data_IF_738435973251
#
_entry.id   IF_738435973251
#
_cell.length_a   1.000
_cell.length_b   1.000
_cell.length_c   1.000
_cell.angle_alpha   90.00
_cell.angle_beta   90.00
_cell.angle_gamma   90.00
#
_symmetry.space_group_name_H-M   'P 1'
#
loop_
_entity.id
_entity.type
_entity.pdbx_description
1 polymer ?
#
# COMPACT_ATOMS: atom_id res chain seq x y z
N UNK A 1 18.38 -6.17 22.44
CA UNK A 1 18.07 -5.52 21.34
C UNK A 1 18.36 -6.06 20.13
N UNK A 2 17.97 -6.96 19.50
CA UNK A 2 18.72 -7.71 18.21
C UNK A 2 18.80 -6.33 17.34
N UNK A 3 19.76 -6.51 16.06
CA UNK A 3 20.05 -5.18 15.37
C UNK A 3 18.81 -5.48 13.99
N UNK A 4 18.74 -4.48 14.03
CA UNK A 4 17.55 -4.35 12.73
C UNK A 4 18.62 -4.20 11.70
N UNK A 5 17.50 -4.94 10.72
CA UNK A 5 18.09 -5.22 8.94
C UNK A 5 18.16 -3.73 8.56
N UNK A 6 18.83 -3.41 7.98
CA UNK A 6 19.64 -2.63 7.09
C UNK A 6 18.27 -1.87 5.88
N UNK A 7 17.60 -1.59 5.63
CA UNK A 7 16.59 -1.78 4.32
C UNK A 7 17.58 -0.59 3.15
N UNK A 8 17.28 -0.96 1.91
CA UNK A 8 17.95 -0.87 0.64
C UNK A 8 17.68 0.53 0.94
N UNK A 9 18.88 1.79 0.74
CA UNK A 9 18.25 3.11 0.59
C UNK A 9 16.98 3.41 -0.43
N UNK A 10 16.87 2.64 -0.98
CA UNK A 10 15.58 3.03 -1.90
C UNK A 10 14.19 2.51 -1.44
N UNK A 11 14.41 1.71 -0.49
CA UNK A 11 13.08 1.23 0.65
C UNK A 11 12.81 2.26 1.62
N UNK A 12 11.84 2.48 1.65
CA UNK A 12 11.25 2.87 2.80
C UNK A 12 11.98 2.73 4.33
N UNK A 13 12.47 3.36 5.37
CA UNK A 13 13.05 2.97 5.96
C UNK A 13 11.55 2.81 7.33
N UNK A 14 11.29 1.58 7.82
CA UNK A 14 10.25 1.27 8.72
C UNK A 14 11.09 0.76 10.05
N UNK A 15 10.88 1.04 11.00
CA UNK A 15 10.76 0.67 12.04
C UNK A 15 9.35 -0.03 12.94
N UNK A 16 9.79 -1.15 13.44
CA UNK A 16 8.81 -2.11 14.79
C UNK A 16 8.39 -0.74 15.63
N UNK A 17 6.95 -0.35 15.97
CA UNK A 17 7.04 0.58 16.98
C UNK A 17 5.78 -0.16 18.00
N UNK A 18 5.98 -1.82 17.71
CA UNK A 18 5.14 -2.29 18.82
C UNK A 18 4.00 -3.05 18.00
N UNK A 19 3.19 -4.46 18.88
CA UNK A 19 2.23 -5.38 18.05
C UNK A 19 2.30 -5.00 16.37
N UNK A 20 3.60 -5.22 16.09
CA UNK A 20 4.09 -5.68 14.48
C UNK A 20 3.64 -4.37 13.41
N UNK A 21 3.47 -3.69 14.40
CA UNK A 21 3.33 -2.01 13.49
C UNK A 21 4.62 -1.51 12.92
N UNK A 22 4.90 -1.55 11.58
CA UNK A 22 6.10 -0.96 11.12
C UNK A 22 5.75 0.61 10.93
N UNK A 23 6.72 1.82 10.90
CA UNK A 23 6.49 2.80 11.00
C UNK A 23 7.56 3.28 10.09
N UNK A 24 7.09 4.54 9.14
CA UNK A 24 8.04 5.50 8.04
C UNK A 24 7.35 6.78 8.09
N UNK A 25 8.89 7.16 8.56
CA UNK A 25 8.27 8.78 8.38
C UNK A 25 7.97 9.39 7.37
N UNK A 26 8.94 8.95 6.46
CA UNK A 26 8.35 9.25 5.05
C UNK A 26 6.81 9.40 4.25
N UNK A 27 6.25 7.99 4.84
CA UNK A 27 5.05 7.40 4.25
C UNK A 27 4.54 8.64 5.21
N UNK A 28 4.30 9.40 6.74
CA UNK A 28 3.80 10.17 7.17
C UNK A 28 4.20 11.13 6.77
N UNK A 29 4.93 12.09 6.31
CA UNK A 29 5.04 13.25 5.77
C UNK A 29 4.42 13.38 4.17
N UNK A 30 4.55 12.08 3.37
CA UNK A 30 4.16 12.32 2.21
C UNK A 30 2.50 11.98 1.73
N UNK A 31 1.90 11.79 2.99
CA UNK A 31 0.54 11.22 2.89
C UNK A 31 -0.41 12.35 2.03
N UNK A 32 -0.36 13.39 3.48
CA UNK A 32 -1.33 14.90 2.40
C UNK A 32 -0.88 14.97 1.34
N UNK A 33 0.12 15.25 0.74
CA UNK A 33 0.53 15.56 -0.70
C UNK A 33 0.07 14.47 -1.50
N UNK A 34 0.57 13.22 -1.35
CA UNK A 34 -0.34 11.82 -2.01
C UNK A 34 -1.80 12.13 -2.14
N UNK A 35 -2.35 12.09 -0.90
CA UNK A 35 -3.65 12.37 -1.29
C UNK A 35 -4.22 13.78 -2.42
N UNK A 36 -3.83 14.68 -2.18
CA UNK A 36 -4.07 16.07 -2.77
C UNK A 36 -4.07 15.51 -4.03
N UNK A 37 -2.97 14.84 -4.65
CA UNK A 37 -2.78 14.04 -6.17
C UNK A 37 -3.63 13.13 -6.55
N UNK A 38 -4.74 12.50 -5.41
CA UNK A 38 -5.08 11.13 -5.82
C UNK A 38 -6.53 11.55 -5.72
N UNK A 39 -7.01 12.80 -5.12
CA UNK A 39 -8.17 13.41 -5.13
C UNK A 39 -8.86 13.49 -6.80
N UNK A 40 -7.76 14.00 -7.29
CA UNK A 40 -7.42 13.82 -8.97
C UNK A 40 -8.19 12.52 -9.60
N UNK A 41 -7.50 11.97 -9.88
CA UNK A 41 -7.89 11.08 -10.06
C UNK A 41 -8.66 9.75 -10.02
N UNK A 42 -9.04 9.04 -8.57
CA UNK A 42 -9.53 8.41 -8.12
C UNK A 42 -11.23 8.72 -8.60
N UNK A 43 -11.96 7.47 -8.59
CA UNK A 43 -13.26 7.65 -8.90
C UNK A 43 -13.92 8.22 -7.18
N UNK A 44 -15.11 9.07 -7.10
CA UNK A 44 -15.77 8.86 -6.40
C UNK A 44 -16.42 8.23 -5.26
N UNK A 45 -16.28 7.03 -6.05
CA UNK A 45 -16.88 5.76 -5.28
C UNK A 45 -16.68 4.58 -5.95
N UNK A 46 -16.10 3.61 -5.40
CA UNK A 46 -15.54 2.36 -6.02
C UNK A 46 -14.74 1.53 -5.07
N UNK A 47 -14.20 0.44 -5.69
CA UNK A 47 -12.93 -0.47 -5.20
C UNK A 47 -11.60 0.03 -5.63
N UNK A 48 -10.52 0.57 -4.87
CA UNK A 48 -9.24 0.44 -5.08
C UNK A 48 -8.41 -0.37 -4.41
N UNK A 49 -7.11 -0.61 -5.21
CA UNK A 49 -6.72 -1.93 -4.50
C UNK A 49 -5.05 -0.97 -4.87
N UNK A 50 -4.42 -1.28 -3.18
CA UNK A 50 -3.06 -0.50 -3.67
C UNK A 50 -2.37 -1.51 -3.17
N UNK A 51 -1.17 -1.48 -4.27
CA UNK A 51 0.17 -2.89 -4.45
C UNK A 51 1.20 -2.08 -3.96
N UNK A 52 1.72 -2.73 -3.30
CA UNK A 52 3.09 -2.59 -2.26
C UNK A 52 2.76 -1.69 -0.83
N UNK A 53 1.90 -1.91 -0.04
CA UNK A 53 1.38 -0.93 1.05
C UNK A 53 2.67 -0.05 1.93
N UNK A 54 3.16 -1.20 1.71
CA UNK A 54 4.46 -1.30 2.59
C UNK A 54 3.92 -1.19 4.38
N UNK A 55 4.52 -0.05 4.96
CA UNK A 55 3.67 -0.16 6.70
C UNK A 55 2.31 -0.63 6.82
N UNK A 56 1.34 0.07 6.15
CA UNK A 56 0.01 0.47 6.02
C UNK A 56 -0.72 2.08 6.56
N UNK A 57 0.62 2.71 6.80
CA UNK A 57 0.30 4.03 6.91
C UNK A 57 -0.54 4.73 5.77
N UNK A 58 -0.37 4.63 4.68
CA UNK A 58 -0.75 5.33 3.35
C UNK A 58 -2.00 4.60 3.17
N UNK A 59 -2.21 3.18 3.23
CA UNK A 59 -4.03 2.54 3.11
C UNK A 59 -5.09 3.14 4.27
N UNK A 60 -4.05 3.44 5.55
CA UNK A 60 -4.72 3.87 6.81
C UNK A 60 -5.51 5.45 6.36
N UNK A 61 -4.41 6.02 5.81
CA UNK A 61 -4.70 7.68 5.49
C UNK A 61 -5.63 7.81 4.82
N UNK A 62 -5.04 6.90 3.56
CA UNK A 62 -6.32 7.47 2.21
C UNK A 62 -7.97 6.70 2.44
N UNK A 63 -7.89 5.62 3.11
CA UNK A 63 -9.62 4.96 3.40
C UNK A 63 -10.13 5.96 4.05
N UNK A 64 -8.93 6.26 5.21
CA UNK A 64 -9.96 7.69 5.93
C UNK A 64 -10.79 8.80 4.78
N UNK A 65 -9.54 9.43 4.28
CA UNK A 65 -9.98 10.58 3.17
C UNK A 65 -10.53 9.79 2.24
N UNK A 66 -10.72 8.95 1.58
CA UNK A 66 -11.73 8.33 0.89
C UNK A 66 -13.28 7.42 1.30
N UNK A 67 -13.43 8.00 2.41
CA UNK A 67 -14.50 7.57 2.92
C UNK A 67 -15.02 6.38 1.93
N UNK A 68 -15.89 7.46 0.85
CA UNK A 68 -16.46 6.56 -0.25
C UNK A 68 -15.74 5.12 -0.95
N UNK A 69 -14.63 5.17 -1.01
CA UNK A 69 -13.92 3.84 -2.14
C UNK A 69 -13.67 2.50 -0.67
N UNK A 70 -13.79 1.50 -1.32
CA UNK A 70 -13.47 0.57 -0.29
C UNK A 70 -11.85 0.26 -0.86
N UNK A 71 -10.93 0.23 0.06
CA UNK A 71 -9.67 -0.03 0.13
C UNK A 71 -8.71 -1.41 0.13
N UNK A 72 -8.47 -1.52 -0.84
CA UNK A 72 -7.74 -3.02 -0.63
C UNK A 72 -5.87 -2.76 -0.50
N UNK A 73 -5.40 -2.94 0.33
CA UNK A 73 -3.91 -3.50 0.57
C UNK A 73 -3.80 -4.76 0.27
N UNK A 74 -2.23 -4.33 -0.16
CA UNK A 74 -2.15 -5.66 -0.50
C UNK A 74 -0.26 -5.54 -0.20
N UNK A 75 0.86 -6.11 0.09
CA UNK A 75 2.25 -6.51 -0.17
C UNK A 75 2.78 -7.53 -0.58
N UNK A 76 3.88 -8.13 -0.69
CA UNK A 76 5.04 -9.08 -1.17
C UNK A 76 5.39 -9.38 -0.24
N UNK A 77 5.66 -8.72 1.19
CA UNK A 77 6.43 -9.18 2.30
C UNK A 77 5.05 -9.70 3.51
N UNK A 78 5.46 -10.91 4.02
CA UNK A 78 4.55 -10.76 5.41
C UNK A 78 4.38 -10.29 6.69
N UNK A 79 6.15 -9.20 6.85
CA UNK A 79 5.88 -8.27 8.24
C UNK A 79 5.17 -7.17 7.72
N UNK A 80 5.39 -6.29 6.50
CA UNK A 80 4.92 -5.75 5.95
C UNK A 80 2.99 -6.40 6.32
N UNK A 81 2.92 -7.40 5.91
CA UNK A 81 0.82 -7.75 5.95
C UNK A 81 0.61 -7.77 7.57
N UNK A 82 1.55 -7.97 7.76
CA UNK A 82 1.14 -8.39 9.04
C UNK A 82 1.14 -6.74 10.03
N UNK A 83 2.25 -5.82 9.57
CA UNK A 83 1.78 -4.18 10.02
C UNK A 83 0.69 -3.64 9.65
N UNK A 84 0.15 -3.71 8.08
CA UNK A 84 -0.86 -3.27 7.85
C UNK A 84 -1.90 -3.73 8.56
N UNK A 85 -1.99 -4.94 8.89
CA UNK A 85 -3.52 -5.68 9.46
C UNK A 85 -3.29 -5.18 10.54
N UNK A 86 -1.98 -5.06 11.46
CA UNK A 86 -2.24 -4.30 13.00
C UNK A 86 -2.51 -2.95 13.06
N UNK A 87 -2.70 -2.11 11.79
CA UNK A 87 -3.19 -0.74 11.76
C UNK A 87 -4.28 -0.95 11.48
N UNK A 88 -5.08 -1.84 11.02
CA UNK A 88 -6.51 -2.24 11.10
C UNK A 88 -7.13 -2.36 11.66
N UNK A 89 -6.78 -2.90 12.70
CA UNK A 89 -7.53 -3.63 14.08
C UNK A 89 -7.65 -2.33 14.62
N UNK A 90 -6.93 -1.06 14.90
CA UNK A 90 -6.67 -0.13 15.61
C UNK A 90 -8.09 1.18 14.98
N UNK A 91 -8.40 0.99 13.58
CA UNK A 91 -9.65 1.87 12.88
C UNK A 91 -10.74 1.53 13.40
N UNK A 92 -12.08 2.20 13.13
CA UNK A 92 -13.06 1.58 13.42
C UNK A 92 -13.93 2.03 11.44
N UNK A 93 -13.40 2.74 10.74
CA UNK A 93 -14.09 2.08 9.74
C UNK A 93 -13.65 1.12 9.12
N UNK A 94 -14.61 0.86 8.25
CA UNK A 94 -15.25 -0.17 7.73
C UNK A 94 -15.09 -0.15 6.27
N UNK A 95 -14.31 0.90 5.43
CA UNK A 95 -14.57 0.69 4.33
C UNK A 95 -12.76 0.01 3.09
N UNK A 96 -11.71 -0.15 4.20
CA UNK A 96 -10.47 -0.99 4.43
C UNK A 96 -10.58 -2.77 4.24
N UNK A 97 -10.33 -3.30 3.76
CA UNK A 97 -10.35 -4.77 3.65
C UNK A 97 -8.66 -5.24 4.24
N UNK A 98 -8.83 -6.54 4.77
CA UNK A 98 -7.40 -7.12 5.01
C UNK A 98 -6.70 -7.21 4.36
N UNK A 99 -5.19 -6.88 4.10
CA UNK A 99 -4.67 -7.33 3.08
C UNK A 99 -4.04 -8.57 2.25
N UNK A 100 -3.67 -8.14 1.01
CA UNK A 100 -3.49 -9.53 0.63
C UNK A 100 -2.08 -9.48 -0.05
N UNK A 101 -1.76 -10.54 0.27
CA UNK A 101 -0.57 -11.05 0.03
C UNK A 101 -0.40 -11.24 -1.99
N UNK A 102 -0.20 -9.98 -2.81
CA UNK A 102 0.21 -9.72 -4.30
C UNK A 102 2.16 -8.76 -4.55
N UNK A 103 2.34 -10.25 -5.62
CA UNK A 103 3.23 -9.51 -6.16
C UNK A 103 3.33 -8.92 -7.63
N UNK A 104 3.71 -7.54 -7.23
CA UNK A 104 3.06 -6.89 -8.75
C UNK A 104 4.00 -7.18 -9.83
N UNK A 105 5.39 -7.45 -9.50
CA UNK A 105 6.13 -8.00 -10.41
C UNK A 105 6.42 -9.03 -11.31
N UNK A 106 4.97 -10.00 -10.83
CA UNK A 106 5.15 -11.01 -11.56
C UNK A 106 4.27 -10.83 -12.50
N UNK A 107 4.15 -11.64 -13.54
CA UNK A 107 3.01 -11.85 -15.09
C UNK A 107 2.19 -12.33 -13.96
N UNK A 108 0.47 -12.22 -14.43
CA UNK A 108 -0.22 -12.52 -14.47
C UNK A 108 -1.00 -12.12 -12.96
N UNK A 109 -0.79 -11.36 -12.25
CA UNK A 109 -1.12 -10.74 -10.77
C UNK A 109 -2.40 -10.14 -10.95
N UNK A 110 -2.32 -9.53 -12.19
CA UNK A 110 -3.71 -9.50 -12.60
C UNK A 110 -4.67 -9.94 -12.63
N UNK A 111 -4.93 -11.49 -12.49
CA UNK A 111 -5.87 -12.04 -12.72
C UNK A 111 -6.78 -12.78 -11.55
N UNK A 112 -6.35 -12.18 -10.30
CA UNK A 112 -6.83 -12.18 -9.10
C UNK A 112 -7.58 -10.91 -8.46
N UNK A 113 -7.41 -9.87 -9.62
CA UNK A 113 -8.01 -8.65 -9.09
C UNK A 113 -8.69 -7.70 -10.04
N UNK A 114 -9.78 -8.74 -11.08
CA UNK A 114 -9.83 -7.82 -12.11
C UNK A 114 -11.46 -7.04 -11.73
N UNK A 115 -12.09 -6.79 -10.57
CA UNK A 115 -12.74 -6.25 -9.83
C UNK A 115 -12.40 -4.46 -9.25
N UNK A 116 -11.20 -4.19 -9.58
CA UNK A 116 -11.24 -2.71 -8.98
C UNK A 116 -11.23 -1.27 -9.98
N UNK A 117 -11.68 -0.69 -9.56
CA UNK A 117 -11.63 0.74 -10.24
C UNK A 117 -11.12 1.59 -10.51
N UNK A 118 -9.87 1.07 -9.46
CA UNK A 118 -8.40 2.12 -9.50
C UNK A 118 -7.37 1.59 -8.69
N UNK A 119 -5.94 1.35 -9.60
CA UNK A 119 -4.99 0.46 -8.34
C UNK A 119 -4.05 1.52 -8.77
N UNK A 120 -3.43 1.80 -7.22
CA UNK A 120 -2.30 2.31 -7.20
C UNK A 120 -0.84 2.44 -6.65
N UNK A 121 0.00 2.29 -6.94
CA UNK A 121 1.16 2.07 -6.38
C UNK A 121 2.46 2.98 -6.41
N UNK A 122 2.22 3.36 -5.42
CA UNK A 122 3.25 4.58 -4.62
C UNK A 122 4.27 4.12 -4.70
N UNK A 123 4.66 3.35 -3.35
CA UNK A 123 6.36 2.80 -3.12
C UNK A 123 6.54 2.07 -4.17
N UNK A 124 6.33 1.42 -5.27
CA UNK A 124 6.68 0.55 -5.63
C UNK A 124 8.00 0.74 -6.64
N UNK A 125 7.02 2.12 -7.16
CA UNK A 125 8.07 2.41 -8.45
C UNK A 125 9.43 2.58 -8.21
N UNK A 126 9.87 2.97 -6.62
CA UNK A 126 11.48 3.01 -6.16
C UNK A 126 12.06 1.75 -6.32
N UNK A 127 11.49 0.57 -6.65
CA UNK A 127 11.73 -0.46 -5.95
C UNK A 127 11.66 -1.50 -7.22
N UNK A 128 11.65 -0.84 -8.24
CA UNK A 128 10.98 -2.35 -9.65
C UNK A 128 11.85 -1.41 -11.20
N UNK A 129 12.60 -2.15 -12.18
CA UNK A 129 12.87 -1.53 -13.21
C UNK A 129 11.58 -0.91 -14.18
N UNK A 130 12.42 -0.08 -14.94
CA UNK A 130 11.48 0.07 -15.91
C UNK A 130 10.30 -0.64 -16.73
N UNK A 131 11.06 -1.86 -17.07
CA UNK A 131 10.21 -2.80 -17.75
C UNK A 131 8.72 -3.29 -16.86
N UNK A 132 9.35 -3.63 -15.09
CA UNK A 132 8.26 -4.19 -14.51
C UNK A 132 6.82 -3.13 -14.52
N UNK A 133 7.71 -1.91 -14.29
CA UNK A 133 6.60 -1.13 -14.04
C UNK A 133 5.62 -0.89 -15.49
N UNK A 134 6.02 -1.11 -16.68
CA UNK A 134 5.49 -1.17 -18.07
C UNK A 134 4.38 -2.35 -17.52
N UNK A 135 4.77 -3.77 -17.46
CA UNK A 135 3.84 -4.62 -16.96
C UNK A 135 2.69 -4.46 -15.98
N UNK A 136 3.33 -3.92 -14.87
CA UNK A 136 2.69 -3.18 -13.88
C UNK A 136 1.11 -2.42 -14.18
N UNK A 137 1.62 -1.51 -15.28
CA UNK A 137 0.65 -0.47 -15.78
C UNK A 137 -0.26 -1.21 -17.00
N UNK A 138 0.19 -2.15 -17.63
CA UNK A 138 -0.47 -2.88 -18.26
C UNK A 138 -1.55 -4.10 -17.71
N UNK A 139 -1.23 -4.51 -16.42
CA UNK A 139 -1.86 -5.84 -15.07
C UNK A 139 -3.10 -4.47 -15.20
N UNK A 140 -3.11 -3.32 -15.18
CA UNK A 140 -3.93 -2.55 -14.63
C UNK A 140 -4.63 -2.16 -15.52
#
# INVERSE_FOLDING_TARGET
>A
MPQREKLPATASQATDIGMKKLYSDSASRNAPYISEVLSEYLPEKGKVLELASGTGQHCIYFSEKFSNLEWQPSDIDRKRLESIEAYIQEITQANIKRPLLIDATVEKWDTQINNYDAIIAINILHLISFKEMKSLIRGS
#
